data_IF_651097298146
#
_entry.id   IF_651097298146
#
_cell.length_a   1.000
_cell.length_b   1.000
_cell.length_c   1.000
_cell.angle_alpha   90.00
_cell.angle_beta   90.00
_cell.angle_gamma   90.00
#
_symmetry.space_group_name_H-M   'P 1'
#
loop_
_entity.id
_entity.type
_entity.pdbx_description
1 polymer ?
#
# COMPACT_ATOMS: atom_id res chain seq x y z
N UNK A 1 -1.11 12.10 -9.21
CA UNK A 1 -2.47 12.21 -9.63
C UNK A 1 -3.40 13.17 -9.40
N UNK A 2 -3.80 14.05 -8.22
CA UNK A 2 -4.54 14.75 -7.92
C UNK A 2 -4.67 15.85 -8.90
N UNK A 3 -4.05 16.56 -8.75
CA UNK A 3 -3.17 17.71 -9.63
C UNK A 3 -3.37 17.58 -11.16
N UNK A 4 -3.45 16.40 -11.74
CA UNK A 4 -3.59 16.00 -13.15
C UNK A 4 -5.18 15.61 -13.27
N UNK A 5 -6.05 15.60 -12.74
CA UNK A 5 -7.14 14.55 -12.51
C UNK A 5 -7.98 16.35 -13.58
N UNK A 6 -8.18 16.60 -14.86
CA UNK A 6 -9.26 17.42 -15.06
C UNK A 6 -10.53 17.07 -14.75
N UNK A 7 -10.97 18.15 -13.99
CA UNK A 7 -12.27 18.22 -12.95
C UNK A 7 -13.62 18.46 -14.31
N UNK A 8 -13.65 18.63 -15.64
CA UNK A 8 -14.23 18.59 -16.00
C UNK A 8 -14.65 16.84 -16.57
N UNK A 9 -13.69 16.52 -16.72
CA UNK A 9 -13.76 15.10 -17.32
C UNK A 9 -13.88 14.14 -16.10
N UNK A 10 -13.90 14.54 -14.82
CA UNK A 10 -14.03 13.58 -13.56
C UNK A 10 -15.44 13.81 -13.47
N UNK A 11 -15.80 15.07 -13.97
CA UNK A 11 -17.86 15.18 -13.68
C UNK A 11 -17.76 14.15 -14.48
N UNK A 12 -17.69 14.02 -15.63
CA UNK A 12 -18.13 13.72 -16.97
C UNK A 12 -18.25 12.05 -16.88
N UNK A 13 -16.95 11.53 -16.58
CA UNK A 13 -16.71 10.30 -16.27
C UNK A 13 -17.70 9.58 -14.94
N UNK A 14 -17.43 10.49 -13.93
CA UNK A 14 -18.55 10.19 -12.65
C UNK A 14 -19.82 10.10 -13.11
N UNK A 15 -20.19 10.95 -13.71
CA UNK A 15 -21.98 10.75 -14.29
C UNK A 15 -22.41 9.44 -14.78
N UNK A 16 -21.54 8.67 -15.39
CA UNK A 16 -21.72 7.96 -16.20
C UNK A 16 -22.12 6.57 -15.06
N UNK A 17 -21.31 6.39 -13.60
CA UNK A 17 -21.34 5.63 -12.65
C UNK A 17 -22.58 5.85 -11.44
N UNK A 18 -22.99 7.14 -11.48
CA UNK A 18 -23.97 7.73 -10.75
C UNK A 18 -25.31 7.04 -10.60
N UNK A 19 -25.75 6.36 -11.90
CA UNK A 19 -27.37 5.88 -11.93
C UNK A 19 -27.62 5.18 -10.77
N UNK A 20 -26.80 4.46 -9.50
CA UNK A 20 -26.93 3.76 -8.98
C UNK A 20 -27.23 4.22 -7.10
N UNK A 21 -27.92 5.35 -7.06
CA UNK A 21 -27.72 6.25 -6.05
C UNK A 21 -28.78 5.61 -4.68
N UNK A 22 -27.57 5.33 -3.90
CA UNK A 22 -28.64 4.75 -2.53
C UNK A 22 -30.10 5.35 -2.47
N UNK A 23 -30.80 4.70 -2.06
CA UNK A 23 -32.55 5.28 -1.26
C UNK A 23 -32.17 6.65 -0.52
N UNK A 24 -32.41 7.69 -0.97
CA UNK A 24 -32.52 9.23 -0.96
C UNK A 24 -32.13 10.21 -1.91
N UNK A 25 -31.25 10.44 -2.10
CA UNK A 25 -30.17 11.47 -2.94
C UNK A 25 -30.62 11.01 -4.56
N UNK A 26 -30.95 12.20 -5.29
CA UNK A 26 -31.24 12.51 -6.46
C UNK A 26 -29.88 12.55 -7.01
N UNK A 27 -29.96 11.75 -8.21
CA UNK A 27 -28.43 11.85 -9.62
C UNK A 27 -28.08 13.53 -9.81
N UNK A 28 -28.71 14.26 -9.93
CA UNK A 28 -28.83 15.92 -10.09
C UNK A 28 -28.22 15.93 -8.93
N UNK A 29 -28.47 16.07 -7.96
CA UNK A 29 -28.32 16.55 -6.65
C UNK A 29 -26.98 16.29 -6.26
N UNK A 30 -26.20 14.79 -6.27
CA UNK A 30 -25.56 14.56 -6.33
C UNK A 30 -24.35 15.32 -7.53
N UNK A 31 -24.37 14.94 -8.43
CA UNK A 31 -23.71 15.92 -9.33
C UNK A 31 -23.50 17.39 -9.12
N UNK A 32 -24.37 17.89 -8.61
CA UNK A 32 -24.35 19.64 -8.44
C UNK A 32 -23.11 19.89 -6.92
N UNK A 33 -23.39 18.47 -6.28
CA UNK A 33 -22.42 18.90 -5.26
C UNK A 33 -21.05 18.36 -5.66
N UNK A 34 -20.94 17.30 -6.71
CA UNK A 34 -19.58 16.96 -7.21
C UNK A 34 -18.69 18.65 -8.04
N UNK A 35 -20.10 18.87 -8.65
CA UNK A 35 -19.15 20.02 -9.55
C UNK A 35 -19.38 20.95 -8.29
N UNK A 36 -19.09 21.35 -7.51
CA UNK A 36 -18.98 22.65 -6.56
C UNK A 36 -17.95 21.99 -6.04
N UNK A 37 -17.74 20.81 -5.54
CA UNK A 37 -16.22 20.39 -4.73
C UNK A 37 -14.98 20.41 -5.96
N UNK A 38 -15.45 20.37 -6.89
CA UNK A 38 -14.26 20.04 -7.84
C UNK A 38 -13.69 21.53 -8.69
N UNK A 39 -14.82 22.39 -8.77
CA UNK A 39 -14.85 23.77 -9.44
C UNK A 39 -14.81 24.89 -8.40
N UNK A 40 -15.31 24.77 -7.29
CA UNK A 40 -14.67 25.61 -6.54
C UNK A 40 -13.87 25.44 -5.17
N UNK A 41 -12.64 24.77 -5.65
CA UNK A 41 -11.09 24.75 -4.54
C UNK A 41 -11.19 26.35 -4.25
N UNK A 42 -11.14 26.83 -3.09
CA UNK A 42 -10.29 28.53 -2.86
C UNK A 42 -9.91 28.21 -1.81
N UNK A 43 -8.79 28.41 -1.57
CA UNK A 43 -7.77 28.56 -0.53
C UNK A 43 -6.92 30.20 0.05
N UNK A 44 -6.70 29.86 1.18
CA UNK A 44 -5.52 31.38 1.33
C UNK A 44 -4.43 30.99 1.58
N UNK A 45 -3.21 32.28 1.08
CA UNK A 45 -1.82 31.73 1.35
C UNK A 45 -1.23 33.17 1.40
N UNK A 46 -0.84 33.41 2.23
CA UNK A 46 0.03 35.00 2.53
C UNK A 46 -1.17 35.95 1.75
N UNK A 47 -1.98 35.97 3.12
CA UNK A 47 -3.00 37.05 3.08
C UNK A 47 -4.04 37.08 1.32
N UNK A 48 -3.76 36.56 0.47
CA UNK A 48 -4.19 36.22 -0.83
C UNK A 48 -5.15 35.09 -0.92
N UNK A 49 -6.51 35.18 -1.65
CA UNK A 49 -7.23 33.93 -2.00
C UNK A 49 -6.69 33.61 -3.53
N UNK A 50 -6.59 32.28 -3.72
CA UNK A 50 -6.27 31.34 -4.55
C UNK A 50 -7.62 30.27 -5.62
N UNK A 51 -7.83 30.30 -6.20
CA UNK A 51 -8.43 28.88 -7.13
C UNK A 51 -7.79 28.37 -7.41
N UNK A 52 -8.04 26.89 -7.00
CA UNK A 52 -7.20 26.07 -8.12
C UNK A 52 -8.15 25.38 -9.06
N UNK A 53 -7.28 25.89 -10.26
CA UNK A 53 -8.61 25.49 -11.79
C UNK A 53 -7.95 24.30 -12.37
N UNK A 54 -7.11 23.47 -12.35
CA UNK A 54 -6.53 22.72 -12.69
C UNK A 54 -6.53 21.31 -11.32
N UNK A 55 -6.65 19.87 -11.63
CA UNK A 55 -6.45 19.22 -10.44
C UNK A 55 -7.74 19.56 -9.60
N UNK A 56 -7.92 18.11 -9.19
CA UNK A 56 -8.52 17.68 -7.91
C UNK A 56 -8.05 18.36 -6.69
N UNK A 57 -8.85 18.40 -5.51
CA UNK A 57 -8.06 19.12 -4.51
C UNK A 57 -7.54 17.78 -3.34
N UNK A 58 -6.38 17.83 -2.72
CA UNK A 58 -5.94 16.87 -2.03
C UNK A 58 -6.80 16.82 -1.08
N UNK A 59 -7.61 18.14 -0.64
CA UNK A 59 -8.26 17.93 0.82
C UNK A 59 -9.41 17.64 1.11
N UNK A 60 -9.69 17.51 -0.13
CA UNK A 60 -11.36 17.37 -0.01
C UNK A 60 -11.82 16.11 0.47
N UNK A 61 -12.65 15.62 1.62
CA UNK A 61 -13.37 14.54 1.95
C UNK A 61 -12.75 13.06 0.91
N UNK A 62 -13.99 13.80 -0.10
CA UNK A 62 -13.95 12.47 -0.57
C UNK A 62 -12.88 12.50 -2.14
N UNK A 63 -11.71 13.07 -1.90
CA UNK A 63 -10.81 13.22 -2.88
C UNK A 63 -10.21 11.82 -3.14
N UNK A 64 -9.91 10.93 -2.36
CA UNK A 64 -9.43 9.87 -2.68
C UNK A 64 -10.09 8.64 -3.47
N UNK A 65 -11.66 8.87 -2.76
CA UNK A 65 -12.68 8.17 -3.66
C UNK A 65 -12.59 8.62 -5.40
N UNK A 66 -12.52 10.42 -5.75
CA UNK A 66 -13.38 10.59 -6.96
C UNK A 66 -11.83 10.40 -7.47
N UNK A 67 -10.44 10.13 -7.27
CA UNK A 67 -9.11 9.69 -7.76
C UNK A 67 -9.25 8.48 -8.03
N UNK A 68 -10.02 7.67 -7.38
CA UNK A 68 -9.75 6.14 -7.30
C UNK A 68 -11.49 5.26 -8.50
N UNK A 69 -12.32 6.59 -8.57
CA UNK A 69 -13.30 6.37 -9.27
C UNK A 69 -13.06 7.30 -10.73
N UNK A 70 -12.25 8.23 -10.78
CA UNK A 70 -11.54 9.01 -12.18
C UNK A 70 -10.38 7.92 -12.87
N UNK A 71 -9.48 7.39 -12.11
CA UNK A 71 -8.83 6.64 -12.82
C UNK A 71 -8.82 5.34 -12.64
N UNK A 72 -9.96 4.42 -12.00
CA UNK A 72 -10.72 3.13 -12.84
C UNK A 72 -11.65 3.24 -13.86
N UNK A 73 -11.97 4.09 -14.03
CA UNK A 73 -13.04 4.56 -15.52
C UNK A 73 -12.23 5.03 -16.25
N UNK A 74 -10.64 5.53 -16.41
CA UNK A 74 -10.01 6.12 -17.54
C UNK A 74 -9.30 4.49 -18.14
N UNK A 75 -9.05 3.88 -17.02
CA UNK A 75 -8.51 2.28 -16.91
C UNK A 75 -9.22 1.37 -18.27
N UNK A 76 -10.59 1.48 -17.21
CA UNK A 76 -11.68 0.76 -18.26
C UNK A 76 -11.76 0.76 -19.61
N UNK A 77 -11.76 -0.46 -20.51
CA UNK A 77 -11.32 -0.44 -21.72
C UNK A 77 -10.30 -0.44 -22.28
N UNK A 78 -8.91 0.16 -21.88
CA UNK A 78 -7.78 0.66 -21.86
C UNK A 78 -6.81 -0.49 -21.20
N UNK A 79 -7.13 -0.87 -20.44
CA UNK A 79 -6.59 -2.12 -19.90
C UNK A 79 -6.87 -3.46 -20.29
N UNK A 80 -7.13 -4.46 -20.94
CA UNK A 80 -7.70 -5.16 -21.10
C UNK A 80 -6.91 -6.62 -20.21
N UNK A 81 -7.92 -6.50 -19.08
CA UNK A 81 -7.08 -7.85 -17.85
C UNK A 81 -7.15 -8.87 -18.72
N UNK A 82 -7.28 -9.15 -19.39
CA UNK A 82 -7.74 -10.98 -20.58
C UNK A 82 -7.04 -11.41 -21.09
N UNK A 83 -5.62 -10.58 -21.51
CA UNK A 83 -4.58 -11.22 -21.99
C UNK A 83 -4.06 -11.83 -20.83
N UNK A 84 -3.73 -13.41 -20.84
CA UNK A 84 -2.79 -14.19 -19.95
C UNK A 84 -1.79 -14.15 -19.81
N UNK A 85 -0.93 -12.86 -20.09
CA UNK A 85 -0.04 -12.06 -19.82
C UNK A 85 0.77 -11.58 -18.47
N UNK A 86 -0.82 -10.96 -18.32
CA UNK A 86 -0.35 -10.40 -16.58
C UNK A 86 -1.30 -11.19 -15.39
N UNK A 87 -0.11 -11.43 -14.60
CA UNK A 87 -1.17 -12.16 -13.39
C UNK A 87 -1.41 -11.32 -12.44
N UNK A 88 -0.71 -10.42 -11.84
CA UNK A 88 -1.17 -9.63 -11.20
C UNK A 88 -1.46 -7.69 -11.35
N UNK A 89 -2.54 -7.22 -11.20
CA UNK A 89 -2.45 -5.64 -11.20
C UNK A 89 -2.99 -5.37 -9.82
N UNK A 90 -2.39 -3.96 -9.58
CA UNK A 90 -2.70 -3.62 -8.11
C UNK A 90 -2.22 -2.30 -8.82
N UNK A 91 -3.60 -1.38 -8.14
CA UNK A 91 -3.60 0.20 -8.21
C UNK A 91 -3.11 0.51 -6.44
N UNK A 92 -2.57 1.44 -6.22
CA UNK A 92 -2.82 2.58 -4.76
C UNK A 92 -2.65 3.05 -4.99
N UNK A 93 -3.54 4.52 -5.06
CA UNK A 93 -4.28 6.06 -5.74
C UNK A 93 -3.33 6.05 -7.03
N UNK A 94 -2.28 6.77 -7.18
CA UNK A 94 -1.22 6.65 -7.57
C UNK A 94 -0.03 5.78 -8.53
N UNK A 95 -0.08 4.77 -7.65
CA UNK A 95 1.18 3.78 -7.55
C UNK A 95 0.63 2.43 -8.30
N UNK A 96 1.50 1.91 -9.65
CA UNK A 96 0.64 1.09 -10.20
C UNK A 96 1.75 -0.43 -9.65
N UNK A 97 1.81 -1.47 -9.43
CA UNK A 97 2.44 -2.64 -9.64
C UNK A 97 1.77 -3.27 -10.42
N UNK A 98 2.29 -3.80 -11.35
CA UNK A 98 2.09 -4.98 -12.97
C UNK A 98 3.12 -6.31 -12.54
N UNK A 99 2.65 -7.25 -12.58
CA UNK A 99 3.24 -9.13 -12.34
C UNK A 99 2.57 -9.50 -13.51
N UNK A 100 3.62 -9.89 -14.64
CA UNK A 100 3.48 -10.71 -15.99
C UNK A 100 3.95 -12.17 -15.52
N UNK A 101 4.56 -12.25 -15.21
CA UNK A 101 5.22 -14.00 -14.44
C UNK A 101 5.16 -13.58 -13.34
N UNK A 102 6.44 -13.77 -12.03
CA UNK A 102 6.54 -14.01 -11.05
C UNK A 102 7.30 -12.78 -10.15
N UNK A 103 6.62 -12.61 -9.06
CA UNK A 103 7.16 -11.49 -8.11
C UNK A 103 8.24 -12.24 -7.11
N UNK A 104 9.44 -11.84 -7.12
CA UNK A 104 10.47 -12.45 -6.45
C UNK A 104 10.46 -10.87 -5.38
N UNK A 105 10.86 -11.28 -4.08
CA UNK A 105 11.02 -10.23 -2.71
C UNK A 105 11.84 -10.90 -2.22
N UNK A 106 12.35 -9.49 -1.89
CA UNK A 106 13.90 -9.88 -0.96
C UNK A 106 13.95 -8.36 0.23
N UNK A 107 14.29 -8.99 1.22
CA UNK A 107 14.48 -7.74 2.41
C UNK A 107 15.41 -6.44 1.63
N UNK A 108 14.50 -5.23 1.93
CA UNK A 108 15.45 -4.13 1.19
C UNK A 108 15.87 -4.09 3.03
N UNK A 109 17.62 -2.91 2.88
CA UNK A 109 17.97 -2.76 3.86
C UNK A 109 18.33 -0.94 3.27
N UNK A 110 17.79 -0.09 4.18
CA UNK A 110 18.28 1.54 3.81
C UNK A 110 19.63 1.19 3.43
N UNK A 111 20.91 1.75 2.86
CA UNK A 111 22.29 2.35 3.03
C UNK A 111 22.77 2.34 4.84
N UNK A 112 22.18 3.95 5.07
CA UNK A 112 22.48 4.35 6.15
C UNK A 112 22.02 3.22 7.14
N UNK A 113 21.12 2.21 7.32
CA UNK A 113 20.76 1.32 8.65
C UNK A 113 22.11 0.80 9.06
N UNK A 114 22.11 1.63 10.79
CA UNK A 114 23.23 0.98 11.62
C UNK A 114 23.16 0.18 12.26
N UNK A 115 21.75 -1.20 12.32
CA UNK A 115 21.64 -2.44 12.54
C UNK A 115 21.52 -1.90 14.90
N UNK A 116 20.87 -0.42 14.84
CA UNK A 116 20.72 -0.48 15.91
C UNK A 116 19.56 -1.34 17.09
N UNK A 117 20.42 -2.44 17.35
CA UNK A 117 19.15 -3.30 17.89
C UNK A 117 19.20 -2.97 19.46
N UNK A 118 18.11 -3.43 19.81
CA UNK A 118 18.16 -3.42 21.32
C UNK A 118 19.71 -4.14 21.84
N UNK A 119 20.96 -3.11 22.65
CA UNK A 119 21.47 -4.36 23.26
C UNK A 119 20.74 -5.08 24.14
N UNK A 120 21.81 -6.36 24.54
CA UNK A 120 21.40 -6.90 25.76
C UNK A 120 21.27 -6.80 26.77
N UNK A 121 22.37 -5.51 27.10
CA UNK A 121 22.73 -5.14 28.88
C UNK A 121 21.10 -4.28 29.32
N UNK A 122 20.67 -3.91 28.18
CA UNK A 122 19.52 -3.01 28.15
C UNK A 122 18.56 -2.65 29.00
N UNK A 123 17.84 -2.00 30.01
CA UNK A 123 16.76 -2.50 31.07
C UNK A 123 15.27 -2.72 30.37
N UNK A 124 15.24 -3.43 29.34
CA UNK A 124 14.48 -3.86 28.55
C UNK A 124 13.82 -5.31 29.28
N UNK A 125 12.66 -5.66 29.39
CA UNK A 125 12.60 -7.27 29.56
C UNK A 125 12.77 -8.38 28.21
N UNK A 126 13.44 -9.30 29.20
CA UNK A 126 13.63 -10.42 27.99
C UNK A 126 12.90 -10.97 27.68
N UNK A 127 11.16 -10.69 27.60
CA UNK A 127 10.48 -10.86 26.75
C UNK A 127 10.18 -10.16 25.51
N UNK A 128 10.81 -8.80 25.66
CA UNK A 128 10.57 -8.33 24.53
C UNK A 128 11.76 -8.14 23.43
N UNK A 129 12.83 -8.25 24.30
CA UNK A 129 14.08 -8.77 23.76
C UNK A 129 14.33 -10.12 22.57
N UNK A 130 13.72 -11.20 23.56
CA UNK A 130 13.07 -12.60 22.54
C UNK A 130 12.68 -11.87 21.42
N UNK A 131 10.86 -11.04 21.72
CA UNK A 131 9.65 -10.83 20.74
C UNK A 131 10.07 -10.46 19.33
N UNK A 132 11.22 -9.06 19.72
CA UNK A 132 11.33 -8.68 18.14
C UNK A 132 12.42 -9.27 17.61
N UNK A 133 13.54 -10.36 17.88
CA UNK A 133 14.32 -11.10 17.45
C UNK A 133 13.13 -12.73 16.46
N UNK A 134 12.22 -12.66 17.05
CA UNK A 134 11.32 -13.62 16.77
C UNK A 134 10.54 -13.04 15.52
N UNK A 135 9.89 -11.64 15.54
CA UNK A 135 9.34 -11.13 14.86
C UNK A 135 10.18 -10.38 13.39
N UNK A 136 11.64 -10.30 13.94
CA UNK A 136 12.54 -10.28 12.52
C UNK A 136 12.89 -11.22 11.85
N UNK A 137 12.72 -12.63 12.23
CA UNK A 137 12.94 -13.99 11.85
C UNK A 137 11.63 -13.92 10.66
N UNK A 138 10.40 -13.96 11.48
CA UNK A 138 9.54 -14.29 10.96
C UNK A 138 9.18 -13.29 9.96
N UNK A 139 9.48 -12.05 9.53
CA UNK A 139 9.83 -11.10 8.59
C UNK A 139 10.76 -11.54 7.58
N UNK A 140 11.65 -12.15 7.58
CA UNK A 140 12.63 -12.84 6.90
C UNK A 140 12.16 -13.35 5.70
N UNK A 141 11.02 -14.83 6.55
CA UNK A 141 10.49 -15.94 5.95
C UNK A 141 9.38 -15.54 5.45
N UNK A 142 8.80 -14.65 5.85
CA UNK A 142 7.51 -13.78 5.23
C UNK A 142 7.55 -13.34 3.55
N UNK A 143 8.57 -12.15 3.66
CA UNK A 143 9.21 -11.42 2.45
C UNK A 143 9.97 -12.04 1.90
N UNK A 144 10.75 -12.49 2.16
CA UNK A 144 11.83 -13.34 1.17
C UNK A 144 11.21 -14.41 0.17
N UNK A 145 11.51 -14.59 -1.21
CA UNK A 145 10.87 -15.73 -1.68
C UNK A 145 11.88 -16.70 -2.12
N UNK A 146 12.89 -16.28 -1.98
CA UNK A 146 13.77 -17.74 -1.88
C UNK A 146 14.60 -17.86 -0.22
N UNK A 147 14.76 -19.00 0.29
CA UNK A 147 15.00 -19.29 1.57
C UNK A 147 16.66 -19.52 1.48
N UNK A 148 17.22 -18.89 0.46
CA UNK A 148 18.94 -19.12 0.87
C UNK A 148 18.91 -17.26 1.42
N UNK A 149 18.03 -16.39 0.70
CA UNK A 149 18.55 -14.86 0.43
C UNK A 149 17.95 -14.62 2.82
N UNK A 150 16.39 -15.66 2.87
CA UNK A 150 15.94 -15.99 4.00
C UNK A 150 17.22 -15.93 5.42
N UNK A 151 18.05 -16.91 4.79
CA UNK A 151 19.05 -17.49 5.76
C UNK A 151 20.22 -16.44 5.56
N UNK A 152 20.40 -15.83 4.73
CA UNK A 152 21.72 -14.50 4.77
C UNK A 152 21.00 -13.66 5.75
N UNK A 153 19.66 -13.30 5.64
CA UNK A 153 19.30 -12.20 6.80
C UNK A 153 19.26 -12.60 7.77
N UNK A 154 18.66 -13.85 8.68
CA UNK A 154 19.11 -14.74 9.42
C UNK A 154 20.69 -14.89 10.11
N UNK A 155 21.39 -15.17 9.35
CA UNK A 155 22.60 -15.05 9.67
C UNK A 155 23.57 -13.72 9.89
N UNK A 156 22.98 -12.32 8.98
CA UNK A 156 23.48 -11.17 9.33
C UNK A 156 22.67 -10.82 11.09
N UNK A 157 21.44 -10.75 10.70
CA UNK A 157 21.06 -10.47 12.12
C UNK A 157 21.92 -11.29 13.22
N UNK A 158 21.85 -12.80 13.40
CA UNK A 158 22.54 -13.13 14.45
C UNK A 158 24.62 -12.51 14.44
N UNK A 159 24.61 -12.67 13.65
CA UNK A 159 26.15 -11.51 13.94
C UNK A 159 26.23 -9.90 14.62
N UNK A 160 24.88 -9.06 14.15
CA UNK A 160 24.49 -8.06 14.34
C UNK A 160 24.25 -8.02 15.97
N UNK A 161 23.57 -9.26 16.48
CA UNK A 161 22.86 -9.70 17.84
C UNK A 161 24.18 -9.92 18.76
N UNK A 162 24.90 -10.44 18.15
CA UNK A 162 26.28 -10.85 18.70
C UNK A 162 26.92 -9.71 19.27
N UNK A 163 27.43 -8.62 18.59
CA UNK A 163 27.96 -7.50 18.76
C UNK A 163 27.20 -6.29 19.47
N UNK A 164 26.13 -6.80 19.91
CA UNK A 164 24.61 -6.20 20.96
C UNK A 164 25.16 -6.48 22.29
N UNK A 165 26.02 -7.89 21.90
CA UNK A 165 26.15 -8.77 23.84
C UNK A 165 25.34 -9.67 24.22
N UNK A 166 24.74 -10.20 22.92
CA UNK A 166 23.59 -11.06 23.44
C UNK A 166 24.13 -12.25 23.79
N UNK A 167 24.00 -13.51 24.78
CA UNK A 167 24.59 -14.98 24.71
C UNK A 167 24.43 -15.44 23.50
N UNK A 168 25.27 -16.42 23.62
CA UNK A 168 25.87 -17.60 21.90
C UNK A 168 24.51 -18.22 22.43
N UNK A 169 24.61 -18.65 23.46
CA UNK A 169 23.97 -19.97 24.03
C UNK A 169 22.34 -19.75 23.43
N UNK A 170 21.76 -18.41 23.97
CA UNK A 170 20.87 -17.95 23.87
C UNK A 170 20.09 -17.80 22.42
N UNK A 171 21.12 -17.20 21.95
CA UNK A 171 20.60 -17.06 20.24
C UNK A 171 20.73 -18.23 19.45
N UNK A 172 21.48 -19.07 19.91
CA UNK A 172 21.25 -20.68 19.83
C UNK A 172 19.81 -21.08 19.52
N UNK A 173 19.47 -21.31 20.99
CA UNK A 173 18.02 -21.47 21.15
C UNK A 173 16.84 -20.90 20.42
N UNK A 174 17.46 -19.35 20.53
CA UNK A 174 15.86 -18.39 19.93
C UNK A 174 16.21 -18.88 18.61
N UNK A 175 17.22 -19.26 17.85
CA UNK A 175 17.61 -19.87 16.36
C UNK A 175 17.14 -20.85 15.85
N UNK A 176 16.79 -21.93 16.92
CA UNK A 176 16.53 -23.22 16.38
C UNK A 176 15.22 -23.48 16.89
N UNK A 177 14.48 -22.54 17.34
CA UNK A 177 12.73 -22.51 17.52
C UNK A 177 12.59 -22.32 16.19
N UNK A 178 11.50 -23.78 15.59
CA UNK A 178 10.67 -23.44 14.86
C UNK A 178 9.52 -22.65 14.70
N UNK A 179 9.73 -21.70 13.84
CA UNK A 179 8.51 -20.96 13.88
C UNK A 179 7.26 -21.23 12.88
N UNK A 180 5.79 -21.24 13.35
CA UNK A 180 4.97 -21.34 12.81
C UNK A 180 4.38 -20.42 11.49
N UNK A 181 4.54 -20.54 10.01
CA UNK A 181 4.31 -19.80 9.00
C UNK A 181 2.90 -19.61 9.00
N UNK A 182 2.77 -18.59 9.30
CA UNK A 182 1.33 -17.82 9.27
C UNK A 182 0.93 -17.60 7.79
N UNK A 183 0.41 -18.74 7.01
CA UNK A 183 -0.58 -18.52 6.08
C UNK A 183 -1.18 -17.35 6.03
N UNK A 184 -0.91 -16.34 5.17
CA UNK A 184 -1.13 -15.33 4.92
C UNK A 184 -2.54 -15.70 3.59
N UNK A 185 -3.49 -15.77 4.26
CA UNK A 185 -4.57 -15.58 2.76
C UNK A 185 -4.04 -14.50 1.40
N UNK A 186 -3.43 -14.63 0.12
CA UNK A 186 -3.26 -13.75 -0.35
C UNK A 186 -4.77 -12.98 -0.44
N UNK A 187 -4.84 -11.64 -0.41
CA UNK A 187 -5.62 -10.91 -0.14
C UNK A 187 -6.29 -10.77 -1.31
N UNK A 188 -7.51 -11.54 -1.88
CA UNK A 188 -8.56 -11.34 -2.76
C UNK A 188 -8.37 -9.65 -3.29
N UNK A 189 -7.97 -9.45 -4.71
CA UNK A 189 -7.88 -8.43 -5.38
C UNK A 189 -9.25 -8.00 -5.25
N UNK A 190 -10.09 -7.02 -4.46
CA UNK A 190 -11.19 -6.81 -4.70
C UNK A 190 -11.17 -5.41 -5.92
N UNK A 191 -11.25 -6.03 -6.92
CA UNK A 191 -11.50 -4.96 -7.90
C UNK A 191 -12.88 -4.52 -8.04
N UNK A 192 -13.09 -2.94 -7.77
CA UNK A 192 -14.12 -2.30 -7.81
C UNK A 192 -15.40 -2.77 -8.20
N UNK A 193 -15.03 -3.86 -9.43
CA UNK A 193 -16.67 -4.22 -9.73
C UNK A 193 -16.11 -6.12 -10.49
N UNK A 194 -16.51 -7.00 -9.89
CA UNK A 194 -16.18 -8.20 -10.93
C UNK A 194 -18.08 -7.30 -11.82
N UNK A 195 -17.14 -7.28 -13.22
CA UNK A 195 -17.83 -7.29 -14.15
C UNK A 195 -18.14 -8.25 -14.65
N UNK A 196 -19.39 -9.19 -14.57
CA UNK A 196 -19.74 -10.25 -15.01
C UNK A 196 -20.01 -9.94 -16.56
N UNK A 197 -19.79 -10.08 -17.44
CA UNK A 197 -19.98 -9.87 -19.07
C UNK A 197 -21.00 -10.73 -19.49
N UNK A 198 -22.04 -10.75 -19.66
CA UNK A 198 -23.24 -10.95 -20.19
C UNK A 198 -22.75 -10.26 -21.74
#
# INVERSE_FOLDING_TARGET
MYTNIDPFRAIDSIKTIIGRASKGIRKSDLTKMMEFVLLNNFFKCQDKIYQQRNGLAISVACASILANLYCGLYEKGRFKYRNNKIKFYGRFINDLLIVKDRLVTRIYEKALNRHMYIPFSSAHPFATKRAFVKAERVRYNTICTRPEEAKACKRKLYLNLLRRGYPQKMLNEWFSETLKVIERPIPKLILPFEYNPV
#
